data_IF_207023805276
#
_entry.id   IF_207023805276
#
_cell.length_a   1.000
_cell.length_b   1.000
_cell.length_c   1.000
_cell.angle_alpha   90.00
_cell.angle_beta   90.00
_cell.angle_gamma   90.00
#
_symmetry.space_group_name_H-M   'P 1'
#
loop_
_entity.id
_entity.type
_entity.pdbx_description
1 polymer ?
#
# COMPACT_ATOMS: atom_id res chain seq x y z
N UNK A 1 -15.04 -10.26 14.81
CA UNK A 1 -15.40 -10.25 12.99
C UNK A 1 -13.98 -9.96 12.36
N UNK A 2 -13.06 -10.97 12.85
CA UNK A 2 -11.56 -11.13 12.45
C UNK A 2 -11.17 -12.02 11.58
N UNK A 3 -9.98 -12.20 10.77
CA UNK A 3 -9.41 -13.12 10.31
C UNK A 3 -9.60 -12.63 8.47
N UNK A 4 -10.38 -11.36 7.95
CA UNK A 4 -9.96 -10.97 6.61
C UNK A 4 -8.56 -10.84 6.09
N UNK A 5 -7.97 -10.67 7.00
CA UNK A 5 -6.62 -9.92 7.07
C UNK A 5 -5.14 -9.83 7.51
N UNK A 6 -4.43 -10.28 7.74
CA UNK A 6 -3.60 -10.41 8.86
C UNK A 6 -2.49 -9.57 8.41
N UNK A 7 -1.37 -9.50 9.63
CA UNK A 7 -0.12 -9.76 9.04
C UNK A 7 0.93 -10.54 8.30
N UNK A 8 1.67 -10.45 7.71
CA UNK A 8 2.76 -11.28 7.11
C UNK A 8 3.29 -11.99 7.92
N UNK A 9 4.04 -13.32 7.89
CA UNK A 9 4.66 -13.90 8.57
C UNK A 9 6.32 -14.21 7.69
N UNK A 10 6.94 -14.42 9.13
CA UNK A 10 8.76 -14.85 8.08
C UNK A 10 8.61 -15.97 7.98
N UNK A 11 9.25 -16.06 6.53
CA UNK A 11 9.20 -17.08 5.41
C UNK A 11 8.00 -17.07 4.49
N UNK A 12 6.64 -15.98 4.50
CA UNK A 12 6.46 -16.02 3.93
C UNK A 12 6.47 -15.15 2.09
N UNK A 13 8.06 -14.77 2.64
CA UNK A 13 8.63 -13.32 1.34
C UNK A 13 8.58 -14.32 -0.09
N UNK A 14 8.44 -15.26 -0.10
CA UNK A 14 8.84 -16.25 -1.43
C UNK A 14 7.36 -16.37 -1.80
N UNK A 15 6.66 -16.56 -1.01
CA UNK A 15 5.02 -16.16 -1.69
C UNK A 15 4.31 -14.99 -1.82
N UNK A 16 4.67 -14.33 -1.10
CA UNK A 16 4.57 -13.03 -1.64
C UNK A 16 5.08 -12.26 -3.26
N UNK A 17 6.16 -12.92 -3.36
CA UNK A 17 7.30 -12.72 -4.37
C UNK A 17 6.22 -13.00 -5.75
N UNK A 18 5.95 -14.16 -5.53
CA UNK A 18 5.07 -14.84 -6.43
C UNK A 18 3.99 -14.49 -6.78
N UNK A 19 3.39 -14.52 -5.85
CA UNK A 19 1.77 -13.06 -5.56
C UNK A 19 1.99 -11.80 -6.74
N UNK A 20 2.98 -11.20 -6.38
CA UNK A 20 3.49 -9.93 -6.75
C UNK A 20 3.62 -9.90 -8.24
N UNK A 21 4.43 -11.14 -8.91
CA UNK A 21 4.87 -11.19 -9.89
C UNK A 21 3.63 -12.05 -11.16
N UNK A 22 2.47 -12.67 -10.05
CA UNK A 22 1.16 -12.72 -10.63
C UNK A 22 0.64 -11.83 -11.26
N UNK A 23 0.28 -11.24 -9.83
CA UNK A 23 -0.63 -9.66 -10.04
C UNK A 23 -0.26 -8.59 -10.82
N UNK A 24 0.86 -8.59 -11.41
CA UNK A 24 1.21 -7.57 -12.01
C UNK A 24 1.81 -7.35 -13.21
N UNK A 25 2.36 -6.69 -14.41
CA UNK A 25 2.49 -7.28 -15.51
C UNK A 25 4.41 -7.09 -15.56
N UNK A 26 4.95 -7.19 -14.63
CA UNK A 26 6.36 -6.87 -14.55
C UNK A 26 7.14 -7.29 -13.19
N UNK A 27 8.29 -7.34 -13.23
CA UNK A 27 9.02 -7.70 -11.65
C UNK A 27 9.00 -6.75 -10.97
N UNK A 28 8.55 -5.06 -11.14
CA UNK A 28 9.19 -4.04 -10.19
C UNK A 28 8.12 -3.68 -8.82
N UNK A 29 7.34 -4.19 -8.40
CA UNK A 29 6.33 -4.53 -7.31
C UNK A 29 7.10 -5.25 -6.67
N UNK A 30 7.29 -6.25 -7.07
CA UNK A 30 8.80 -8.05 -6.06
C UNK A 30 9.79 -7.03 -6.02
N UNK A 31 10.66 -6.44 -6.97
CA UNK A 31 11.30 -5.58 -6.74
C UNK A 31 11.38 -4.49 -5.64
N UNK A 32 10.78 -3.87 -5.60
CA UNK A 32 9.84 -2.49 -4.74
C UNK A 32 10.27 -3.20 -3.46
N UNK A 33 9.30 -4.26 -3.50
CA UNK A 33 9.14 -4.71 -1.69
C UNK A 33 10.22 -5.52 -1.31
N UNK A 34 11.07 -6.14 -2.00
CA UNK A 34 12.16 -6.77 -1.59
C UNK A 34 13.41 -5.32 -1.18
N UNK A 35 13.68 -4.40 -1.98
CA UNK A 35 14.21 -3.21 -1.77
C UNK A 35 13.72 -2.71 -0.41
N UNK A 36 12.64 -2.43 -0.32
CA UNK A 36 12.26 -1.86 0.83
C UNK A 36 12.46 -2.29 2.20
N UNK A 37 11.97 -3.70 2.21
CA UNK A 37 12.73 -4.98 3.41
C UNK A 37 13.87 -4.64 3.63
N UNK A 38 15.03 -4.53 2.05
CA UNK A 38 16.50 -4.54 2.41
C UNK A 38 17.22 -3.27 3.06
N UNK A 39 16.04 -2.31 2.93
CA UNK A 39 16.52 -0.83 3.63
C UNK A 39 15.87 -0.35 4.36
N UNK A 40 14.99 -1.53 5.51
CA UNK A 40 14.30 -1.44 6.50
C UNK A 40 13.15 -0.50 6.61
N UNK A 41 12.50 0.07 5.65
CA UNK A 41 11.78 1.47 5.15
C UNK A 41 10.63 0.72 5.18
N UNK A 42 10.10 -0.72 5.12
CA UNK A 42 8.97 -1.70 5.50
C UNK A 42 8.07 -1.26 6.80
N UNK A 43 7.19 -0.32 6.79
CA UNK A 43 6.74 -0.24 8.32
C UNK A 43 5.43 -0.96 8.97
N UNK A 44 4.78 -1.65 7.49
CA UNK A 44 4.15 -3.19 7.98
C UNK A 44 3.58 -3.48 6.99
N UNK A 45 3.25 -5.35 6.64
CA UNK A 45 3.06 -6.12 5.62
C UNK A 45 1.86 -6.70 6.16
N UNK A 46 0.80 -6.80 5.10
CA UNK A 46 -0.54 -7.48 5.13
C UNK A 46 -1.00 -8.34 4.15
N UNK A 47 -1.35 -9.22 4.77
CA UNK A 47 -1.98 -10.54 4.07
C UNK A 47 -3.22 -11.32 3.84
N UNK A 48 -4.40 -11.49 2.71
CA UNK A 48 -5.24 -12.05 2.93
C UNK A 48 -4.95 -13.73 2.34
N UNK A 49 -5.50 -14.29 2.91
CA UNK A 49 -5.36 -15.73 3.05
C UNK A 49 -6.58 -17.15 2.56
N UNK A 50 -6.60 -17.94 2.04
CA UNK A 50 -7.92 -18.71 1.82
C UNK A 50 -6.37 -20.63 1.97
N UNK A 51 -6.75 -21.11 3.33
CA UNK A 51 -5.45 -21.90 3.64
C UNK A 51 -4.61 -21.45 3.19
N UNK A 52 -3.03 -22.08 2.88
CA UNK A 52 -2.02 -21.80 2.78
C UNK A 52 -1.93 -21.27 1.53
N UNK A 53 -3.02 -20.26 1.00
CA UNK A 53 -2.74 -19.98 -0.14
C UNK A 53 -3.42 -18.59 0.26
N UNK A 54 -1.97 -17.07 -0.39
CA UNK A 54 -1.71 -15.72 -0.63
C UNK A 54 -2.74 -15.25 -1.64
N UNK A 55 -4.39 -15.05 -1.06
CA UNK A 55 -5.07 -14.47 -1.86
C UNK A 55 -4.45 -12.70 -2.39
N UNK A 56 -4.24 -12.17 -1.62
CA UNK A 56 -4.09 -10.42 -1.41
C UNK A 56 -2.87 -10.06 -0.45
N UNK A 57 -2.17 -9.04 -0.73
CA UNK A 57 -1.18 -8.38 0.33
C UNK A 57 -0.79 -6.94 -0.40
N UNK A 58 -0.36 -6.02 1.35
CA UNK A 58 -0.62 -4.78 0.67
C UNK A 58 0.68 -4.68 1.64
N UNK A 59 1.85 -3.23 1.40
CA UNK A 59 2.74 -2.56 1.66
C UNK A 59 2.50 -1.31 2.16
N UNK A 60 2.95 -1.46 3.70
CA UNK A 60 2.82 0.05 4.22
C UNK A 60 4.45 0.17 4.38
N UNK A 61 5.45 1.66 3.74
CA UNK A 61 6.47 2.24 4.23
C UNK A 61 6.79 2.68 4.72
N UNK A 62 7.52 3.41 5.43
CA UNK A 62 7.56 5.01 5.97
C UNK A 62 8.18 6.35 5.07
N UNK A 63 7.68 7.10 4.48
CA UNK A 63 7.81 8.29 3.94
C UNK A 63 9.09 9.38 4.32
N UNK A 64 9.84 9.57 3.38
CA UNK A 64 11.20 10.43 4.41
C UNK A 64 10.62 11.74 4.51
N UNK A 65 9.23 11.81 3.95
CA UNK A 65 8.86 13.34 4.17
C UNK A 65 7.59 13.38 3.51
N UNK A 66 6.52 13.97 3.96
CA UNK A 66 5.85 14.47 5.71
C UNK A 66 6.64 13.28 6.56
N UNK A 67 7.86 13.52 7.76
CA UNK A 67 8.04 11.86 8.61
C UNK A 67 6.79 12.10 9.04
N UNK A 68 6.71 10.30 9.03
CA UNK A 68 5.24 9.61 9.80
C UNK A 68 4.40 9.64 9.30
N UNK A 69 4.21 9.75 7.57
CA UNK A 69 3.72 9.79 7.02
C UNK A 69 3.96 8.01 6.25
N UNK A 70 3.22 7.04 5.86
CA UNK A 70 3.28 5.99 5.14
C UNK A 70 2.85 6.20 3.21
N UNK A 71 3.52 5.58 3.19
CA UNK A 71 3.42 4.63 1.96
C UNK A 71 2.54 3.45 1.68
N UNK A 72 1.13 3.29 1.12
CA UNK A 72 0.88 1.73 0.89
C UNK A 72 0.96 1.45 -0.66
N UNK A 73 1.95 1.02 -1.04
CA UNK A 73 2.64 0.43 -2.32
C UNK A 73 3.13 -1.13 -2.18
N UNK A 74 2.87 -2.71 -2.57
CA UNK A 74 1.92 -2.46 -3.54
C UNK A 74 0.61 -2.79 -3.00
N UNK A 75 -0.06 -3.01 -3.75
CA UNK A 75 -1.45 -3.44 -3.06
C UNK A 75 -1.98 -5.08 -4.39
N UNK A 76 -1.59 -5.81 -3.57
CA UNK A 76 -1.82 -6.82 -5.01
C UNK A 76 -3.09 -7.84 -4.21
N UNK A 77 -3.53 -8.65 -5.59
CA UNK A 77 -4.78 -9.40 -5.43
C UNK A 77 -4.37 -10.54 -6.08
N UNK A 78 -4.60 -11.58 -6.27
CA UNK A 78 -4.27 -13.07 -6.76
C UNK A 78 -5.62 -13.05 -7.99
N UNK A 79 -4.71 -12.97 -9.45
CA UNK A 79 -5.24 -13.07 -10.71
C UNK A 79 -6.68 -13.67 -10.30
N UNK A 80 -6.92 -14.89 -10.40
CA UNK A 80 -8.11 -15.49 -10.06
C UNK A 80 -9.22 -15.06 -9.55
N UNK A 81 -8.69 -14.09 -8.07
CA UNK A 81 -9.31 -13.49 -7.03
C UNK A 81 -9.64 -12.01 -7.62
N UNK A 82 -9.46 -11.75 -8.45
CA UNK A 82 -9.55 -10.10 -9.32
C UNK A 82 -10.87 -10.18 -9.13
N UNK A 83 -11.26 -8.14 -9.16
CA UNK A 83 -12.93 -7.97 -9.50
C UNK A 83 -13.65 -8.62 -8.37
N UNK A 84 -13.01 -9.65 -7.60
CA UNK A 84 -14.18 -10.44 -6.26
C UNK A 84 -14.74 -9.22 -5.13
N UNK A 85 -13.57 -7.82 -5.08
CA UNK A 85 -14.03 -7.31 -3.71
C UNK A 85 -13.01 -7.41 -3.61
N UNK A 86 -11.88 -7.98 -2.98
CA UNK A 86 -10.52 -8.41 -2.25
C UNK A 86 -10.20 -6.98 -2.22
N UNK A 87 -9.51 -6.30 -2.71
CA UNK A 87 -8.67 -5.30 -3.16
C UNK A 87 -9.23 -3.91 -2.54
N UNK A 88 -10.69 -3.67 -2.60
CA UNK A 88 -11.76 -2.45 -2.37
C UNK A 88 -11.56 -3.03 -0.78
N UNK A 89 -11.68 -4.77 -0.09
CA UNK A 89 -11.80 -4.71 1.33
C UNK A 89 -10.95 -4.31 1.94
N UNK A 90 -9.63 -4.67 1.60
CA UNK A 90 -8.36 -4.77 2.14
C UNK A 90 -7.88 -2.89 2.50
N UNK A 91 -7.83 -2.44 1.06
CA UNK A 91 -7.91 -0.60 0.95
C UNK A 91 -8.73 -0.09 2.27
N UNK A 92 -10.11 -0.54 2.39
CA UNK A 92 -11.50 -0.01 2.92
C UNK A 92 -10.83 0.01 4.71
N UNK A 93 -10.22 -1.62 4.94
CA UNK A 93 -9.45 -1.78 6.28
C UNK A 93 -8.71 -1.12 6.79
N UNK A 94 -7.77 -1.18 5.51
CA UNK A 94 -6.74 -0.17 5.88
C UNK A 94 -6.69 1.50 6.01
N UNK A 95 -8.15 1.81 5.62
CA UNK A 95 -8.68 3.41 5.37
C UNK A 95 -9.33 3.65 6.81
N UNK A 96 -9.90 2.68 6.90
CA UNK A 96 -10.57 3.03 8.40
C UNK A 96 -9.20 2.59 10.00
N UNK A 97 -8.19 2.13 10.00
CA UNK A 97 -7.48 2.17 10.52
C UNK A 97 -6.63 3.34 10.46
N UNK A 98 -6.22 3.75 9.61
CA UNK A 98 -5.77 4.92 9.37
C UNK A 98 -6.15 6.23 10.12
N UNK A 99 -7.91 6.54 9.42
CA UNK A 99 -8.59 7.24 10.29
C UNK A 99 -8.59 7.15 11.79
N UNK A 100 -8.65 5.93 12.35
CA UNK A 100 -8.85 5.58 13.20
C UNK A 100 -7.58 6.12 14.57
N UNK A 101 -6.62 5.46 13.71
CA UNK A 101 -5.11 6.03 14.28
C UNK A 101 -4.62 7.05 14.48
N UNK A 102 -5.05 8.15 13.64
CA UNK A 102 -5.28 9.51 13.20
C UNK A 102 -3.46 9.34 12.36
N UNK A 103 -3.13 7.87 11.77
CA UNK A 103 -2.00 8.07 10.37
C UNK A 103 -2.19 8.70 9.26
N UNK A 104 -1.41 9.27 8.67
CA UNK A 104 -1.74 9.84 7.38
C UNK A 104 -1.07 8.45 6.76
N UNK A 105 -1.85 7.99 5.18
CA UNK A 105 -1.54 7.26 4.31
C UNK A 105 -1.32 7.80 3.02
N UNK A 106 -0.30 7.72 2.16
CA UNK A 106 -0.36 8.28 0.85
C UNK A 106 -0.23 6.92 -0.26
N UNK A 107 -1.30 7.06 -1.19
CA UNK A 107 -1.01 5.86 -2.36
C UNK A 107 -0.97 6.75 -3.61
N UNK A 108 -0.47 5.67 -4.52
CA UNK A 108 -0.50 6.71 -6.35
C UNK A 108 -1.49 5.22 -6.81
N UNK A 109 -2.84 5.56 -7.20
CA UNK A 109 -3.53 5.05 -8.32
C UNK A 109 -4.46 5.38 -9.06
N UNK A 110 -5.16 4.69 -9.63
CA UNK A 110 -6.56 5.25 -9.85
C UNK A 110 -7.68 5.90 -9.40
N UNK A 111 -8.17 7.02 -9.39
CA UNK A 111 -8.67 7.56 -8.09
C UNK A 111 -9.99 7.21 -7.67
N UNK A 112 -10.58 7.28 -8.42
CA UNK A 112 -12.05 6.24 -7.94
C UNK A 112 -12.18 4.87 -7.60
N UNK A 113 -11.12 4.13 -7.87
CA UNK A 113 -10.87 2.86 -6.90
C UNK A 113 -10.31 3.27 -5.86
N UNK A 114 -9.34 4.37 -5.41
CA UNK A 114 -9.15 4.28 -3.74
C UNK A 114 -10.05 5.48 -3.07
N UNK A 115 -10.83 6.09 -3.71
CA UNK A 115 -12.11 7.15 -3.28
C UNK A 115 -13.31 6.08 -3.27
N UNK A 116 -13.81 5.25 -3.76
CA UNK A 116 -14.46 4.45 -3.29
C UNK A 116 -13.83 3.49 -2.24
N UNK A 117 -12.78 3.24 -1.55
CA UNK A 117 -12.13 2.71 -0.19
C UNK A 117 -12.07 3.56 0.91
N UNK A 118 -12.42 5.77 0.85
CA UNK A 118 -12.04 5.77 1.69
C UNK A 118 -11.01 6.92 1.63
N UNK A 119 -10.11 6.96 0.45
CA UNK A 119 -9.15 7.87 0.18
C UNK A 119 -9.45 9.22 -0.11
N UNK A 120 -9.31 10.05 -0.56
CA UNK A 120 -9.33 11.84 -0.93
C UNK A 120 -8.48 12.17 -2.16
N UNK A 121 -8.23 12.68 -2.70
CA UNK A 121 -7.00 13.29 -3.82
C UNK A 121 -6.18 13.99 -2.76
N UNK A 122 -4.74 14.04 -2.71
CA UNK A 122 -3.69 14.99 -2.51
C UNK A 122 -4.32 16.71 -2.86
N UNK A 123 -4.46 17.58 -1.67
CA UNK A 123 -4.66 18.73 -2.35
C UNK A 123 -3.79 19.52 -1.42
N UNK A 124 -2.72 20.46 -1.82
CA UNK A 124 -1.75 21.40 -1.51
C UNK A 124 -0.31 20.35 -1.59
N UNK A 125 0.04 18.93 -1.91
CA UNK A 125 1.09 18.43 -2.21
C UNK A 125 1.84 18.52 -3.24
N UNK A 126 3.06 18.39 -3.30
CA UNK A 126 3.89 17.83 -4.55
C UNK A 126 4.24 16.79 -4.65
N UNK A 127 4.31 15.97 -5.69
CA UNK A 127 4.89 14.78 -5.31
C UNK A 127 6.04 14.72 -6.80
N UNK A 128 7.43 13.59 -6.81
CA UNK A 128 7.65 12.87 -7.86
C UNK A 128 6.96 12.13 -8.62
N UNK A 129 5.49 11.47 -8.51
CA UNK A 129 4.63 11.08 -9.39
C UNK A 129 3.44 11.84 -9.80
N UNK A 130 2.51 11.42 -10.41
CA UNK A 130 1.84 12.57 -11.13
C UNK A 130 0.50 12.42 -10.24
N UNK A 131 0.45 13.86 -9.95
CA UNK A 131 -0.52 14.26 -8.84
C UNK A 131 -1.81 14.00 -8.68
N UNK A 132 -2.48 13.86 -9.88
CA UNK A 132 -3.51 13.57 -10.17
C UNK A 132 -4.15 12.02 -9.53
N UNK A 133 -2.93 11.00 -9.57
CA UNK A 133 -3.12 9.93 -9.26
C UNK A 133 -2.76 9.85 -7.79
N UNK A 134 -2.01 10.57 -7.26
CA UNK A 134 -2.11 10.59 -5.60
C UNK A 134 -3.28 10.63 -4.70
N UNK A 135 -3.28 10.29 -3.95
CA UNK A 135 -4.38 10.04 -2.99
C UNK A 135 -4.00 10.29 -1.46
N UNK A 136 -4.95 10.18 -0.56
CA UNK A 136 -4.43 10.39 0.83
C UNK A 136 -5.40 9.81 1.81
N UNK A 137 -5.36 9.52 3.18
CA UNK A 137 -5.99 8.93 3.94
C UNK A 137 -5.46 9.29 5.36
N UNK A 138 -6.53 9.38 6.07
CA UNK A 138 -5.77 10.17 7.92
C UNK A 138 -6.07 11.37 7.74
N UNK A 139 -5.70 12.30 9.09
CA UNK A 139 -4.85 13.67 9.05
C UNK A 139 -4.88 14.53 7.96
N UNK A 140 -3.78 14.19 7.30
CA UNK A 140 -2.97 14.74 5.63
C UNK A 140 -2.95 16.08 6.19
N UNK A 141 -2.64 16.47 7.34
CA UNK A 141 -1.55 17.52 7.60
C UNK A 141 -0.40 17.77 7.80
N UNK A 142 0.25 18.23 7.07
CA UNK A 142 2.10 18.85 6.85
C UNK A 142 2.04 19.86 6.67
N UNK A 143 2.56 20.78 7.34
CA UNK A 143 4.01 21.41 6.65
C UNK A 143 5.34 22.05 5.76
N UNK A 144 5.52 20.68 5.12
CA UNK A 144 5.96 20.15 4.59
C UNK A 144 5.26 19.75 3.09
N UNK A 145 5.19 20.44 2.12
CA UNK A 145 4.03 20.09 1.58
C UNK A 145 4.68 19.08 0.14
N UNK A 146 6.02 18.78 0.27
CA UNK A 146 6.48 17.89 -0.71
C UNK A 146 6.81 16.13 -0.39
N UNK A 147 6.17 15.49 -1.25
CA UNK A 147 5.93 13.65 -0.99
C UNK A 147 7.46 12.96 -1.21
N UNK A 148 8.37 12.60 -0.32
CA UNK A 148 9.45 12.10 -0.57
C UNK A 148 9.64 10.75 0.14
N UNK A 149 9.74 9.89 -1.13
CA UNK A 149 9.28 8.41 -1.09
C UNK A 149 10.63 8.16 -0.86
N UNK A 150 10.54 6.45 0.00
CA UNK A 150 12.16 5.95 0.04
C UNK A 150 12.83 5.80 -1.24
N UNK A 151 14.32 5.51 -1.60
CA UNK A 151 14.92 5.59 -2.53
C UNK A 151 14.51 4.27 -3.75
N UNK A 152 13.69 2.97 -2.99
CA UNK A 152 13.59 2.03 -3.71
C UNK A 152 12.35 2.14 -4.52
N UNK A 153 11.21 3.14 -4.38
CA UNK A 153 10.52 3.71 -5.36
C UNK A 153 11.23 4.23 -6.58
N UNK A 154 12.57 4.98 -7.06
CA UNK A 154 13.10 5.64 -7.62
C UNK A 154 13.04 7.18 -8.19
N UNK A 155 12.03 7.83 -7.22
CA UNK A 155 12.14 8.62 -6.52
C UNK A 155 13.28 10.13 -6.38
#
# INVERSE_FOLDING_TARGET
>A
MTDFMREMRAGEEDAVEALLRAAFPGPDEANLVRHLRKSGAIAGEQVVTEGDQLLGYLALSQMIAPKGWLCLAPVAVAPDRQRQGIGRRMCRFLAGWAEAAGQTIVVLGEPGFYQRCGFRKAEGLTSPFPVDHTLVVGPAKSKEPALVYPKAFGA
#
